data_IF_656670516369
#
_entry.id   IF_656670516369
#
_cell.length_a   1.000
_cell.length_b   1.000
_cell.length_c   1.000
_cell.angle_alpha   90.00
_cell.angle_beta   90.00
_cell.angle_gamma   90.00
#
_symmetry.space_group_name_H-M   'P 1'
#
loop_
_entity.id
_entity.type
_entity.pdbx_description
1 polymer ?
#
# COMPACT_ATOMS: atom_id res chain seq x y z
N UNK A 1 5.28 -26.92 1.53
CA UNK A 1 4.90 -25.24 1.18
C UNK A 1 3.78 -25.25 0.20
N UNK A 2 2.98 -24.38 0.62
CA UNK A 2 1.71 -24.03 -0.31
C UNK A 2 1.99 -22.23 -1.16
N UNK A 3 2.66 -22.42 -2.06
CA UNK A 3 3.07 -20.96 -2.56
C UNK A 3 1.63 -20.47 -3.20
N UNK A 4 1.25 -19.77 -2.60
CA UNK A 4 0.10 -18.82 -2.69
C UNK A 4 0.42 -17.86 -3.75
N UNK A 5 0.73 -18.37 -5.25
CA UNK A 5 0.55 -17.79 -6.40
C UNK A 5 -0.82 -16.81 -6.11
N UNK A 6 -0.63 -15.37 -6.43
CA UNK A 6 -1.79 -14.70 -7.07
C UNK A 6 -1.72 -15.39 -8.56
N UNK A 7 -3.26 -15.89 -9.12
CA UNK A 7 -3.51 -15.81 -10.93
C UNK A 7 -3.11 -14.17 -11.11
N UNK A 8 -3.04 -15.00 -12.26
CA UNK A 8 -2.55 -13.50 -13.29
C UNK A 8 -3.31 -13.73 -14.85
N UNK A 9 -4.69 -13.04 -15.04
CA UNK A 9 -5.04 -13.36 -15.78
C UNK A 9 -6.47 -12.23 -17.69
N UNK A 10 -6.81 -12.71 -17.57
CA UNK A 10 -7.56 -11.55 -18.42
C UNK A 10 -8.72 -10.84 -17.18
N UNK A 11 -8.97 -9.61 -17.55
CA UNK A 11 -10.12 -9.44 -16.11
C UNK A 11 -8.90 -8.89 -15.07
N UNK A 12 -7.54 -9.09 -14.94
CA UNK A 12 -6.55 -8.80 -14.04
C UNK A 12 -6.46 -7.01 -13.75
N UNK A 13 -6.52 -6.53 -12.84
CA UNK A 13 -6.59 -5.31 -12.90
C UNK A 13 -5.05 -4.65 -11.67
N UNK A 14 -4.35 -3.80 -12.66
CA UNK A 14 -3.27 -3.87 -12.27
C UNK A 14 -3.17 -1.90 -12.05
N UNK A 15 -2.83 -1.38 -10.72
CA UNK A 15 -2.07 0.14 -10.66
C UNK A 15 -0.74 -0.63 -11.36
N UNK A 16 -0.43 0.60 -12.43
CA UNK A 16 1.21 0.73 -13.28
C UNK A 16 1.25 2.01 -13.65
N UNK A 17 2.40 2.23 -13.01
CA UNK A 17 2.71 3.78 -13.14
C UNK A 17 1.60 4.86 -12.54
N UNK A 18 0.93 4.33 -11.63
CA UNK A 18 -0.12 5.31 -11.28
C UNK A 18 -1.72 5.15 -11.69
N UNK A 19 -1.63 4.60 -13.18
CA UNK A 19 -2.89 4.11 -13.44
C UNK A 19 -3.57 2.98 -13.68
N UNK A 20 -4.56 3.02 -13.39
CA UNK A 20 -5.29 2.00 -13.14
C UNK A 20 -5.25 1.50 -14.72
N UNK A 21 -4.94 -0.25 -14.75
CA UNK A 21 -5.25 -0.67 -15.83
C UNK A 21 -5.14 -2.04 -15.65
N UNK A 22 -6.40 -2.85 -17.02
CA UNK A 22 -7.02 -4.22 -16.90
C UNK A 22 -6.00 -5.22 -17.82
N UNK A 23 -6.18 -6.07 -17.48
CA UNK A 23 -5.19 -7.45 -18.65
C UNK A 23 -6.61 -7.53 -19.13
N UNK A 24 -6.65 -7.14 -20.87
CA UNK A 24 -7.88 -7.42 -21.74
C UNK A 24 -7.51 -8.70 -22.83
N UNK A 25 -6.08 -8.90 -22.88
CA UNK A 25 -5.70 -9.85 -23.33
C UNK A 25 -4.36 -10.71 -22.98
N UNK A 26 -3.90 -11.53 -23.07
CA UNK A 26 -3.07 -12.56 -22.80
C UNK A 26 -2.08 -13.35 -24.05
N UNK A 27 -0.92 -13.00 -24.52
CA UNK A 27 -0.46 -13.84 -25.82
C UNK A 27 0.37 -14.35 -25.44
N UNK A 28 0.75 -15.81 -25.92
CA UNK A 28 1.54 -16.90 -25.62
C UNK A 28 2.71 -16.54 -26.67
N UNK A 29 3.71 -16.07 -26.18
CA UNK A 29 4.75 -15.38 -27.80
C UNK A 29 6.27 -16.40 -27.48
N UNK A 30 7.27 -16.75 -28.47
CA UNK A 30 8.38 -17.51 -28.50
C UNK A 30 9.29 -16.87 -27.04
N UNK A 31 9.15 -15.64 -27.08
CA UNK A 31 9.79 -15.10 -25.99
C UNK A 31 9.35 -14.70 -24.66
N UNK A 32 8.04 -15.01 -23.99
CA UNK A 32 7.37 -15.33 -23.05
C UNK A 32 5.88 -14.84 -23.15
N UNK A 33 5.43 -14.39 -21.99
CA UNK A 33 3.87 -13.87 -22.93
C UNK A 33 3.54 -12.27 -22.64
N UNK A 34 2.74 -12.01 -23.31
CA UNK A 34 2.92 -10.38 -23.97
C UNK A 34 1.04 -10.22 -23.15
N UNK A 35 1.25 -8.86 -22.59
CA UNK A 35 -0.27 -8.46 -22.08
C UNK A 35 -1.05 -7.15 -22.99
N UNK A 36 -2.42 -7.36 -23.27
CA UNK A 36 -2.30 -6.37 -23.52
C UNK A 36 -3.65 -5.77 -22.06
N UNK A 37 -2.93 -4.23 -21.69
CA UNK A 37 -3.65 -3.73 -21.26
C UNK A 37 -4.16 -2.22 -21.39
N UNK A 38 -5.76 -2.26 -20.74
CA UNK A 38 -6.55 -1.24 -21.09
C UNK A 38 -6.22 -0.10 -19.91
N UNK A 39 -6.25 1.10 -20.48
CA UNK A 39 -6.80 2.08 -19.43
C UNK A 39 -7.74 2.53 -19.16
N UNK A 40 -8.10 2.41 -17.63
CA UNK A 40 -9.50 2.80 -17.46
C UNK A 40 -9.72 4.08 -17.62
N UNK A 41 -8.90 5.19 -17.71
CA UNK A 41 -9.11 6.69 -17.31
C UNK A 41 -8.98 7.07 -19.40
N UNK A 42 -8.09 6.46 -20.01
CA UNK A 42 -7.61 6.81 -21.18
C UNK A 42 -8.18 6.37 -21.97
N UNK A 43 -8.79 5.09 -21.91
CA UNK A 43 -9.39 3.99 -23.03
C UNK A 43 -8.41 3.48 -23.90
N UNK A 44 -6.97 3.64 -23.61
CA UNK A 44 -5.92 3.57 -24.67
C UNK A 44 -5.46 1.78 -24.51
N UNK A 45 -5.34 1.02 -25.24
CA UNK A 45 -4.86 -0.27 -25.12
C UNK A 45 -3.08 0.00 -25.42
N UNK A 46 -2.43 -0.98 -24.30
CA UNK A 46 -1.00 -0.86 -24.49
C UNK A 46 -0.47 -2.39 -24.53
N UNK A 47 0.38 -2.82 -25.23
CA UNK A 47 1.19 -3.76 -25.07
C UNK A 47 2.53 -4.02 -24.68
N UNK A 48 2.51 -4.71 -23.08
CA UNK A 48 3.73 -5.04 -22.59
C UNK A 48 3.94 -6.36 -22.12
N UNK A 49 5.66 -6.80 -22.14
CA UNK A 49 5.96 -8.30 -21.65
C UNK A 49 4.97 -8.58 -20.35
N UNK A 50 4.83 -9.70 -19.28
CA UNK A 50 4.68 -9.49 -18.75
C UNK A 50 5.63 -9.93 -17.20
N UNK A 51 6.86 -10.10 -18.15
CA UNK A 51 7.62 -10.20 -16.33
C UNK A 51 8.52 -8.49 -16.24
N UNK A 52 8.29 -7.86 -17.53
CA UNK A 52 8.84 -6.37 -17.12
C UNK A 52 7.50 -5.59 -16.42
N UNK A 53 6.49 -6.00 -17.00
CA UNK A 53 5.45 -5.49 -16.55
C UNK A 53 5.51 -5.88 -14.40
N UNK A 54 6.13 -7.11 -14.27
CA UNK A 54 5.85 -7.79 -12.69
C UNK A 54 7.09 -7.61 -12.18
N UNK A 55 8.16 -7.14 -13.03
CA UNK A 55 9.20 -6.41 -12.45
C UNK A 55 9.31 -5.01 -12.12
N UNK A 56 9.06 -4.22 -12.85
CA UNK A 56 8.41 -2.98 -12.42
C UNK A 56 8.23 -2.20 -11.00
N UNK A 57 8.53 -1.36 -10.66
CA UNK A 57 8.37 -1.19 -8.80
C UNK A 57 7.47 -0.35 -8.97
N UNK A 58 6.95 0.49 -9.52
CA UNK A 58 5.42 1.21 -9.75
C UNK A 58 4.20 -0.05 -9.94
N UNK A 59 4.54 -1.38 -10.74
CA UNK A 59 3.01 -1.95 -10.52
C UNK A 59 2.01 -2.92 -9.44
N UNK A 60 1.20 -2.31 -9.60
CA UNK A 60 0.54 -3.11 -8.14
C UNK A 60 -0.94 -4.06 -8.40
N UNK A 61 -0.99 -5.19 -8.20
CA UNK A 61 -1.69 -6.03 -8.10
C UNK A 61 -3.27 -5.34 -7.33
N UNK A 62 -4.49 -5.28 -8.00
CA UNK A 62 -5.69 -4.29 -7.39
C UNK A 62 -6.65 -6.14 -7.17
N UNK A 63 -6.06 -6.33 -5.55
CA UNK A 63 -7.06 -7.29 -5.02
C UNK A 63 -8.54 -7.41 -5.85
N UNK A 64 -9.03 -8.43 -6.16
CA UNK A 64 -10.77 -8.55 -6.67
C UNK A 64 -11.47 -8.49 -5.51
N UNK A 65 -10.88 -8.71 -4.28
CA UNK A 65 -11.58 -8.47 -3.03
C UNK A 65 -12.00 -7.39 -2.60
N UNK A 66 -13.35 -7.45 -2.45
CA UNK A 66 -14.24 -6.09 -2.66
C UNK A 66 -13.37 -5.12 -1.12
N UNK A 67 -13.57 -4.15 -1.96
CA UNK A 67 -12.81 -3.14 -1.35
C UNK A 67 -14.14 -2.19 -0.17
N UNK A 68 -14.27 -1.36 0.27
CA UNK A 68 -14.81 -0.48 1.76
C UNK A 68 -16.02 -0.60 -0.09
N UNK A 69 -17.16 -0.81 0.70
CA UNK A 69 -18.71 -0.69 0.45
C UNK A 69 -19.37 -0.08 1.09
N UNK A 70 -20.60 1.19 0.24
CA UNK A 70 -21.12 2.34 0.91
C UNK A 70 -21.94 1.38 2.17
N UNK A 71 -21.80 0.06 2.01
CA UNK A 71 -23.38 -1.15 2.30
C UNK A 71 -22.58 -1.41 3.51
N UNK A 72 -20.83 -1.20 3.79
CA UNK A 72 -20.64 -1.83 4.82
C UNK A 72 -20.82 -1.34 6.29
N UNK A 73 -20.90 -1.63 7.04
CA UNK A 73 -21.04 -1.04 8.55
C UNK A 73 -19.91 -0.39 9.21
N UNK A 74 -18.64 -0.18 9.02
CA UNK A 74 -17.67 0.69 8.74
C UNK A 74 -17.18 1.94 7.80
N UNK A 75 -17.29 2.91 8.20
CA UNK A 75 -16.92 4.26 7.05
C UNK A 75 -15.76 3.95 6.77
N UNK A 76 -15.37 4.15 5.06
CA UNK A 76 -13.87 4.13 4.57
C UNK A 76 -13.11 4.59 5.54
N UNK A 77 -11.83 4.33 5.71
CA UNK A 77 -11.02 5.11 6.07
C UNK A 77 -10.62 6.60 5.83
N UNK A 78 -10.66 6.72 4.73
CA UNK A 78 -10.68 8.02 3.79
C UNK A 78 -11.55 9.41 4.50
N UNK A 79 -12.90 8.82 4.70
CA UNK A 79 -14.04 9.30 4.90
C UNK A 79 -13.67 9.32 7.04
N UNK A 80 -13.26 8.85 7.69
CA UNK A 80 -13.07 8.86 9.42
C UNK A 80 -11.46 9.77 9.39
N UNK A 81 -10.66 9.44 8.13
CA UNK A 81 -9.21 10.12 8.38
C UNK A 81 -9.77 11.55 8.16
N UNK A 82 -10.60 12.15 6.85
CA UNK A 82 -11.14 13.40 6.87
C UNK A 82 -11.52 14.06 7.27
N UNK A 83 -12.29 13.54 8.31
CA UNK A 83 -13.16 14.01 9.66
C UNK A 83 -12.33 14.68 10.78
N UNK A 84 -11.19 14.55 10.60
CA UNK A 84 -10.21 14.32 11.80
C UNK A 84 -9.99 16.13 12.07
N UNK A 85 -10.12 16.84 13.05
CA UNK A 85 -9.19 18.08 13.25
C UNK A 85 -8.05 18.17 12.99
N UNK A 86 -7.37 19.52 13.47
CA UNK A 86 -5.72 19.71 12.74
C UNK A 86 -4.95 18.98 14.02
N UNK A 87 -5.34 18.91 15.53
CA UNK A 87 -4.83 18.11 16.15
C UNK A 87 -4.86 17.06 16.20
N UNK A 88 -5.95 16.06 15.94
CA UNK A 88 -5.68 14.62 15.52
C UNK A 88 -5.32 14.17 14.13
N UNK A 89 -5.48 15.15 13.50
CA UNK A 89 -4.88 14.95 12.07
C UNK A 89 -3.18 14.50 12.30
N UNK A 90 -2.52 15.81 12.97
CA UNK A 90 -1.14 15.85 13.11
C UNK A 90 -0.54 14.42 14.53
N UNK A 91 -1.33 14.11 15.40
CA UNK A 91 -1.16 12.82 16.01
C UNK A 91 -0.96 11.89 14.46
N UNK A 92 -2.38 11.12 14.29
CA UNK A 92 -2.15 10.64 13.51
C UNK A 92 -0.77 10.38 12.01
N UNK A 93 -0.39 11.37 11.66
CA UNK A 93 0.94 11.82 11.17
C UNK A 93 1.99 11.48 11.75
N UNK A 94 2.39 12.20 12.81
CA UNK A 94 3.15 11.48 13.71
C UNK A 94 3.93 9.83 14.10
N UNK A 95 2.19 9.60 14.24
CA UNK A 95 2.18 7.90 14.39
C UNK A 95 2.39 7.15 13.02
N UNK A 96 2.04 7.61 11.89
CA UNK A 96 2.27 6.82 11.08
C UNK A 96 3.84 7.18 10.70
N UNK A 97 4.60 8.46 10.58
CA UNK A 97 5.87 8.25 10.78
C UNK A 97 6.64 7.52 11.36
N UNK A 98 6.47 7.34 12.39
CA UNK A 98 6.85 6.33 13.65
C UNK A 98 7.06 4.97 12.83
N UNK A 99 5.84 4.63 12.20
CA UNK A 99 5.49 3.32 11.73
C UNK A 99 6.60 3.10 10.81
N UNK A 100 6.18 4.04 9.27
CA UNK A 100 7.68 4.14 8.52
C UNK A 100 9.20 3.78 8.98
N UNK A 101 9.32 4.67 9.97
CA UNK A 101 10.70 5.05 10.43
C UNK A 101 11.18 3.45 10.86
N UNK A 102 10.31 2.39 11.74
CA UNK A 102 10.52 1.60 12.46
C UNK A 102 10.86 0.54 11.07
N UNK A 103 9.89 0.34 10.09
CA UNK A 103 9.60 -0.71 9.32
C UNK A 103 11.07 -0.49 7.80
N UNK A 104 11.62 1.04 7.83
CA UNK A 104 12.79 1.59 7.02
C UNK A 104 13.94 2.01 6.94
N UNK A 105 13.85 2.42 8.44
CA UNK A 105 14.84 3.44 9.67
C UNK A 105 14.71 4.64 8.70
N UNK A 106 13.30 4.98 8.08
CA UNK A 106 13.73 6.82 7.87
C UNK A 106 12.22 7.32 8.00
N UNK A 107 12.25 8.19 8.48
CA UNK A 107 10.74 8.86 9.40
C UNK A 107 9.50 8.89 7.98
N UNK A 108 10.26 9.42 6.63
CA UNK A 108 9.53 9.95 5.46
C UNK A 108 9.02 8.34 5.28
N UNK A 109 9.60 6.85 5.27
CA UNK A 109 9.44 5.85 4.61
C UNK A 109 10.43 5.14 3.37
N UNK A 110 11.72 6.38 3.16
CA UNK A 110 12.43 6.60 2.17
C UNK A 110 13.41 6.97 2.26
N UNK A 111 14.62 6.02 1.84
CA UNK A 111 15.88 6.97 1.96
C UNK A 111 16.17 8.45 1.15
N UNK A 112 15.37 7.85 -0.43
CA UNK A 112 15.96 9.13 -0.80
C UNK A 112 15.01 10.66 -0.36
N UNK A 113 14.44 10.46 0.54
CA UNK A 113 13.47 11.67 1.49
C UNK A 113 14.23 11.23 2.82
N UNK A 114 15.62 11.10 2.93
CA UNK A 114 16.35 10.66 4.62
C UNK A 114 15.77 12.46 5.11
N UNK A 115 15.68 12.85 6.62
CA UNK A 115 15.97 13.90 6.95
C UNK A 115 17.77 13.65 7.54
N UNK A 116 18.34 15.04 7.71
CA UNK A 116 19.24 14.83 8.47
C UNK A 116 19.40 13.87 9.79
N UNK A 117 20.82 13.22 9.99
CA UNK A 117 20.72 12.39 10.84
C UNK A 117 20.10 10.79 10.85
N UNK A 118 18.89 10.60 9.52
CA UNK A 118 18.55 9.31 9.61
C UNK A 118 19.69 8.52 8.57
N UNK A 119 19.52 7.09 8.71
CA UNK A 119 18.35 6.21 9.66
C UNK A 119 19.03 6.55 11.01
N UNK A 120 17.91 6.80 11.79
CA UNK A 120 18.50 6.51 13.21
C UNK A 120 18.63 5.18 14.07
N UNK A 121 19.52 5.18 14.76
CA UNK A 121 20.25 3.41 15.27
C UNK A 121 19.19 2.74 16.07
N UNK A 122 18.10 3.48 16.67
CA UNK A 122 17.29 3.17 17.64
C UNK A 122 15.50 2.51 16.47
N UNK A 123 15.82 2.78 15.05
CA UNK A 123 14.91 2.15 14.35
C UNK A 123 15.61 0.99 12.93
N UNK A 124 16.78 1.25 13.38
CA UNK A 124 17.52 0.01 12.41
C UNK A 124 16.76 -1.67 12.46
N UNK A 125 16.55 -1.92 11.18
CA UNK A 125 15.59 -3.07 10.94
C UNK A 125 17.24 -4.26 11.24
N UNK A 126 16.49 -5.35 12.67
CA UNK A 126 17.04 -5.96 12.87
C UNK A 126 17.22 -6.07 14.98
N UNK A 127 16.85 -4.91 15.12
CA UNK A 127 16.55 -4.30 16.72
C UNK A 127 15.02 -5.22 16.99
N UNK A 128 14.58 -5.87 17.38
CA UNK A 128 13.37 -5.87 18.26
C UNK A 128 12.96 -5.25 18.97
N UNK A 129 12.12 -4.15 18.29
CA UNK A 129 11.34 -3.52 18.74
C UNK A 129 10.57 -4.00 19.97
N UNK A 130 10.97 -4.51 20.95
CA UNK A 130 10.09 -4.75 22.34
C UNK A 130 9.41 -3.60 22.32
N UNK A 131 7.81 -4.05 22.03
CA UNK A 131 6.55 -3.15 22.20
C UNK A 131 6.78 -3.46 23.80
N UNK A 132 7.29 -2.17 24.78
CA UNK A 132 7.54 -2.48 26.06
C UNK A 132 5.78 -1.48 26.39
N UNK A 133 4.87 -2.21 26.51
CA UNK A 133 3.96 -2.27 27.60
C UNK A 133 4.20 -0.97 27.74
N UNK A 134 3.53 0.62 27.46
CA UNK A 134 3.30 1.85 28.12
C UNK A 134 1.96 2.23 27.36
N UNK A 135 1.08 2.26 28.06
CA UNK A 135 -0.23 3.00 28.23
C UNK A 135 -1.37 2.24 27.85
N UNK A 136 -1.54 1.14 28.26
CA UNK A 136 -2.76 0.83 28.58
C UNK A 136 -3.42 1.35 29.49
N UNK A 137 -3.79 2.72 29.62
CA UNK A 137 -4.93 3.04 30.69
C UNK A 137 -5.80 3.00 30.31
N UNK A 138 -6.84 2.46 30.85
CA UNK A 138 -8.19 2.52 31.05
C UNK A 138 -9.06 4.01 30.81
N UNK A 139 -9.95 4.02 29.75
CA UNK A 139 -10.56 5.04 30.00
C UNK A 139 -11.20 5.53 31.11
N UNK A 140 -11.23 5.94 32.72
CA UNK A 140 -12.18 6.18 33.55
C UNK A 140 -13.36 6.96 32.96
N UNK A 141 -14.07 6.22 33.34
CA UNK A 141 -15.69 7.18 33.23
C UNK A 141 -16.09 7.26 34.03
N UNK A 142 -15.44 7.99 35.04
CA UNK A 142 -16.51 8.72 36.08
C UNK A 142 -16.75 10.40 35.70
N UNK A 143 -18.16 10.46 36.12
CA UNK A 143 -19.06 10.70 36.63
C UNK A 143 -20.49 11.38 36.09
N UNK A 144 -21.40 10.79 36.12
CA UNK A 144 -22.61 11.61 37.18
C UNK A 144 -23.91 10.90 37.44
#
# INVERSE_FOLDING_TARGET
>A
MNSAGVRIGVGTRLLHDGELVEITEIHAGKNGMDVVLKSTSKQAFIRVHLNELLAAEGTRLISDAAGPCSADDLEPAGVVLGQLSDVERKEVIERAAHIREVLTGFRSGREELALPGEPRPQYRTGVSAAWNSVGNRPISLRKS
#
